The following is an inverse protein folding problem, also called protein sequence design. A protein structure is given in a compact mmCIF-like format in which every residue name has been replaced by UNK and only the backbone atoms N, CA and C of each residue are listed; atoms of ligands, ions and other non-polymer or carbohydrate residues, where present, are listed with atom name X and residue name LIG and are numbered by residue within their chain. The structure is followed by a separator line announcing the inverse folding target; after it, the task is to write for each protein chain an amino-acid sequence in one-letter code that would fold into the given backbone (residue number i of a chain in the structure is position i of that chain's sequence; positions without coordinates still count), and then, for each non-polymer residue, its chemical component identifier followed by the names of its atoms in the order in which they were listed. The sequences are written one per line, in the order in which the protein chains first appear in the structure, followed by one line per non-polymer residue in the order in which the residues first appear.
data_IF_566143477170
#
_entry.id   IF_566143477170
#
_cell.length_a   1.000
_cell.length_b   1.000
_cell.length_c   1.000
_cell.angle_alpha   90.00
_cell.angle_beta   90.00
_cell.angle_gamma   90.00
#
_symmetry.space_group_name_H-M   'P 1'
#
loop_
_entity.id
_entity.type
_entity.pdbx_description
1 polymer ?
#
# COMPACT_ATOMS: atom_id res chain seq x y z
N UNK A 1 -53.20 -35.88 32.38
CA UNK A 1 -52.28 -35.98 31.11
C UNK A 1 -52.29 -34.34 30.18
N UNK A 2 -51.87 -33.66 30.39
CA UNK A 2 -51.78 -32.38 29.30
C UNK A 2 -52.41 -31.87 29.26
N UNK A 3 -51.95 -30.28 29.62
CA UNK A 3 -51.66 -29.13 28.31
C UNK A 3 -53.17 -28.49 27.95
N UNK A 4 -53.56 -27.66 28.06
CA UNK A 4 -53.91 -26.18 26.85
C UNK A 4 -54.14 -25.18 27.82
N UNK A 5 -52.42 -24.40 27.64
CA UNK A 5 -52.98 -22.83 28.62
C UNK A 5 -52.48 -22.51 27.10
N UNK A 6 -52.71 -20.86 26.68
CA UNK A 6 -52.42 -20.21 25.26
C UNK A 6 -53.36 -19.97 24.08
N UNK A 7 -54.10 -19.49 24.16
CA UNK A 7 -54.93 -18.55 23.47
C UNK A 7 -54.81 -16.95 23.50
N UNK A 8 -53.59 -16.65 23.50
CA UNK A 8 -53.16 -15.24 23.85
C UNK A 8 -52.50 -15.12 22.43
N UNK A 9 -52.87 -13.87 21.84
CA UNK A 9 -51.99 -13.37 20.51
C UNK A 9 -53.08 -13.85 19.41
N UNK A 10 -53.99 -13.59 19.16
CA UNK A 10 -54.38 -13.14 17.71
C UNK A 10 -54.54 -11.85 17.76
N UNK A 11 -53.59 -10.66 18.21
CA UNK A 11 -53.69 -9.44 17.92
C UNK A 11 -51.65 -9.79 17.80
N UNK A 12 -51.53 -10.12 16.83
CA UNK A 12 -50.07 -9.57 15.99
C UNK A 12 -50.89 -8.79 14.93
N UNK A 13 -51.49 -7.78 15.11
CA UNK A 13 -51.54 -6.94 13.97
C UNK A 13 -50.65 -7.23 12.79
N UNK A 14 -50.63 -7.10 11.79
CA UNK A 14 -49.72 -7.52 10.69
C UNK A 14 -48.60 -6.25 10.64
N UNK A 15 -48.12 -5.90 11.44
CA UNK A 15 -46.55 -5.25 11.43
C UNK A 15 -46.11 -6.48 10.43
N UNK A 16 -45.99 -6.65 9.13
CA UNK A 16 -45.39 -6.62 8.00
C UNK A 16 -44.52 -5.86 8.05
N UNK A 17 -43.53 -5.47 8.61
CA UNK A 17 -42.55 -4.60 8.75
C UNK A 17 -42.17 -4.49 6.72
N UNK A 18 -42.50 -3.68 5.83
CA UNK A 18 -42.28 -3.77 5.22
C UNK A 18 -40.35 -2.86 5.31
N UNK A 19 -39.72 -4.35 5.38
CA UNK A 19 -38.20 -3.94 4.66
C UNK A 19 -38.14 -2.99 3.58
N UNK A 20 -37.37 -1.73 4.30
CA UNK A 20 -37.14 -0.55 3.57
C UNK A 20 -35.95 -1.07 2.48
N UNK A 21 -36.41 -0.61 1.15
CA UNK A 21 -35.22 -1.39 -0.14
C UNK A 21 -34.14 -0.69 0.69
N UNK A 22 -33.13 -1.47 0.66
CA UNK A 22 -31.37 -0.93 1.14
C UNK A 22 -31.32 -0.89 -0.09
N UNK A 23 -30.19 0.07 -0.39
CA UNK A 23 -29.56 0.49 -0.92
C UNK A 23 -27.90 1.11 -0.61
N UNK A 24 -26.79 0.56 -1.65
CA UNK A 24 -25.76 0.85 -0.92
C UNK A 24 -24.81 0.28 -1.58
N UNK A 25 -23.62 0.30 -1.07
CA UNK A 25 -21.81 -0.59 -1.56
C UNK A 25 -22.09 -1.53 0.14
N UNK A 26 -21.87 -2.76 -1.10
CA UNK A 26 -21.42 -3.63 0.20
C UNK A 26 -19.50 -3.93 -0.28
N UNK A 27 -18.82 -3.63 0.58
CA UNK A 27 -17.32 -4.05 0.15
C UNK A 27 -16.80 -5.36 1.29
N UNK A 28 -16.05 -6.11 0.41
CA UNK A 28 -15.99 -7.55 0.78
C UNK A 28 -14.79 -7.84 0.29
N UNK A 29 -14.08 -8.15 1.18
CA UNK A 29 -12.53 -8.79 1.34
C UNK A 29 -12.86 -10.66 1.50
N UNK A 30 -11.44 -10.79 0.54
CA UNK A 30 -11.56 -12.43 0.81
C UNK A 30 -10.47 -12.58 1.87
N UNK A 31 -10.54 -12.31 2.93
CA UNK A 31 -10.18 -13.03 4.29
C UNK A 31 -8.94 -12.27 4.79
N UNK A 32 -8.84 -11.03 4.31
CA UNK A 32 -8.27 -10.29 4.98
C UNK A 32 -8.80 -8.93 5.56
N UNK A 33 -8.40 -8.46 6.63
CA UNK A 33 -9.59 -7.02 7.56
C UNK A 33 -9.07 -6.00 6.43
N UNK A 34 -9.86 -5.19 6.45
CA UNK A 34 -9.96 -4.16 5.46
C UNK A 34 -10.17 -2.67 5.92
N UNK A 35 -9.79 -1.36 6.14
CA UNK A 35 -10.49 -0.26 6.53
C UNK A 35 -10.76 0.46 5.09
N UNK A 36 -11.98 0.92 5.44
CA UNK A 36 -13.07 1.80 4.41
C UNK A 36 -13.12 3.14 4.95
N UNK A 37 -12.91 3.86 3.24
CA UNK A 37 -12.96 5.52 3.90
C UNK A 37 -13.82 6.18 2.60
N UNK A 38 -14.63 7.11 3.23
CA UNK A 38 -15.77 7.52 2.45
C UNK A 38 -15.08 9.26 2.61
N UNK A 39 -14.70 10.09 1.56
CA UNK A 39 -14.28 11.57 1.42
C UNK A 39 -13.49 11.27 2.76
N UNK A 40 -12.23 10.65 3.20
CA UNK A 40 -11.33 10.71 4.07
C UNK A 40 -11.90 10.23 5.04
N UNK A 41 -13.15 9.76 5.81
CA UNK A 41 -13.51 9.51 6.90
C UNK A 41 -13.63 8.19 7.09
N UNK A 42 -13.54 7.49 8.01
CA UNK A 42 -13.27 6.06 8.43
C UNK A 42 -14.95 5.53 8.48
N UNK A 43 -14.89 4.68 7.81
CA UNK A 43 -16.45 4.04 7.81
C UNK A 43 -17.03 2.99 9.03
N UNK A 44 -15.68 2.20 9.30
CA UNK A 44 -15.87 0.84 9.75
C UNK A 44 -14.48 0.40 10.47
N UNK A 45 -14.24 -0.18 11.54
CA UNK A 45 -13.32 -0.73 12.40
C UNK A 45 -12.54 -1.70 11.02
N UNK A 46 -11.54 -2.25 11.31
CA UNK A 46 -10.95 -3.55 10.39
C UNK A 46 -12.18 -4.82 10.56
N UNK A 47 -12.34 -4.93 9.86
CA UNK A 47 -13.30 -6.02 9.46
C UNK A 47 -13.08 -6.56 8.31
N UNK A 48 -13.52 -7.79 7.77
CA UNK A 48 -13.58 -8.26 6.19
C UNK A 48 -14.76 -7.85 5.68
N UNK A 49 -15.89 -7.27 6.13
CA UNK A 49 -17.01 -6.68 5.31
C UNK A 49 -17.15 -5.60 5.79
N UNK A 50 -17.51 -4.31 5.06
CA UNK A 50 -18.26 -3.07 5.17
C UNK A 50 -19.58 -2.56 4.49
N UNK A 51 -20.22 -2.49 4.80
CA UNK A 51 -21.74 -2.15 3.90
C UNK A 51 -21.55 -0.56 4.39
N UNK A 52 -22.11 0.24 3.26
CA UNK A 52 -22.38 1.80 3.32
C UNK A 52 -24.04 1.68 3.06
N UNK A 53 -24.68 2.09 3.46
CA UNK A 53 -25.93 2.43 3.55
C UNK A 53 -26.52 3.35 2.78
N UNK A 54 -27.09 3.55 1.72
CA UNK A 54 -28.07 4.82 1.37
C UNK A 54 -27.32 6.16 1.88
N UNK A 55 -26.41 6.29 1.43
CA UNK A 55 -25.46 7.73 0.79
C UNK A 55 -26.42 8.40 -0.29
N UNK A 56 -25.90 9.78 -0.34
CA UNK A 56 -26.80 10.18 -1.91
C UNK A 56 -25.28 11.44 -2.14
N UNK A 57 -25.19 11.44 -3.47
CA UNK A 57 -24.05 11.89 -4.38
C UNK A 57 -23.04 11.21 -4.56
N UNK A 58 -21.94 11.91 -5.16
CA UNK A 58 -21.24 10.74 -5.34
C UNK A 58 -20.06 11.24 -4.38
N UNK A 59 -19.09 9.68 -3.84
CA UNK A 59 -17.83 10.30 -2.94
C UNK A 59 -16.87 9.14 -3.77
N UNK A 60 -15.59 9.79 -2.59
CA UNK A 60 -14.86 9.11 -2.96
C UNK A 60 -14.69 7.67 -2.08
N UNK A 61 -14.42 6.77 -2.59
CA UNK A 61 -14.30 5.29 -1.74
C UNK A 61 -12.91 4.53 -1.71
N UNK A 62 -12.38 4.79 -0.58
CA UNK A 62 -10.86 4.14 -0.44
C UNK A 62 -10.76 2.83 0.53
N UNK A 63 -10.23 1.78 -0.29
CA UNK A 63 -10.64 0.96 0.48
C UNK A 63 -8.89 0.48 0.90
N UNK A 64 -8.57 0.14 2.23
CA UNK A 64 -7.08 -0.47 2.60
C UNK A 64 -7.17 -1.77 3.12
N UNK A 65 -5.77 -2.49 3.02
CA UNK A 65 -5.77 -3.50 4.20
C UNK A 65 -5.68 -3.32 5.32
N UNK A 66 -6.16 -3.44 6.48
CA UNK A 66 -5.72 -2.93 7.66
C UNK A 66 -4.63 -3.86 8.43
N UNK A 67 -3.24 -2.97 8.80
CA UNK A 67 -2.01 -3.12 9.48
C UNK A 67 -2.09 -3.21 10.80
N UNK A 68 -2.07 -4.76 11.37
CA UNK A 68 -2.15 -4.53 13.08
C UNK A 68 -0.95 -3.60 13.77
N UNK A 69 -1.11 -3.42 14.75
CA UNK A 69 0.00 -2.89 15.04
C UNK A 69 0.22 -3.38 16.28
N UNK A 70 0.83 -4.20 17.00
CA UNK A 70 0.57 -5.00 18.19
C UNK A 70 1.05 -4.41 19.60
N UNK A 71 2.06 -3.43 19.28
CA UNK A 71 2.37 -2.57 20.53
C UNK A 71 1.66 -1.60 21.28
N UNK A 72 0.55 -1.02 20.33
CA UNK A 72 -0.37 -0.13 20.18
C UNK A 72 -1.82 -0.74 20.18
N UNK A 73 -1.78 -1.76 19.94
CA UNK A 73 -3.17 -2.32 19.92
C UNK A 73 -4.26 -1.63 18.52
N UNK A 74 -3.76 -0.84 17.64
CA UNK A 74 -4.36 -0.24 16.95
C UNK A 74 -4.21 -0.29 15.53
N UNK A 75 -5.07 -0.69 14.60
CA UNK A 75 -5.08 -0.88 12.96
C UNK A 75 -4.94 0.22 12.61
N UNK A 76 -4.19 0.32 11.36
CA UNK A 76 -3.71 1.45 10.42
C UNK A 76 -4.09 0.94 8.94
N UNK A 77 -4.22 2.17 8.29
CA UNK A 77 -3.88 1.79 6.86
C UNK A 77 -2.64 1.32 6.01
N UNK A 78 -3.37 -0.12 5.88
CA UNK A 78 -1.75 -0.36 4.82
C UNK A 78 -2.10 -0.25 3.17
N UNK A 79 -1.92 -1.62 2.75
CA UNK A 79 -2.11 -1.13 1.08
C UNK A 79 -3.40 -0.91 0.94
N UNK A 80 -3.38 -0.05 -0.21
CA UNK A 80 -4.40 0.53 -1.22
C UNK A 80 -4.90 -0.75 -1.88
N UNK A 81 -6.29 -1.26 -1.68
CA UNK A 81 -7.12 -2.43 -2.31
C UNK A 81 -7.80 -1.48 -3.39
N UNK A 82 -8.35 -0.59 -3.36
CA UNK A 82 -9.47 0.25 -3.99
C UNK A 82 -9.49 1.53 -3.94
N UNK A 83 -10.22 2.34 -5.11
CA UNK A 83 -10.04 3.83 -5.04
C UNK A 83 -10.85 4.01 -6.22
N UNK A 84 -11.86 4.62 -5.98
CA UNK A 84 -12.75 4.93 -6.69
C UNK A 84 -13.68 6.38 -6.18
N UNK A 85 -14.47 7.06 -7.45
CA UNK A 85 -15.30 8.24 -7.24
C UNK A 85 -16.65 7.09 -7.57
N UNK A 86 -17.45 7.12 -6.51
CA UNK A 86 -19.00 5.84 -6.71
C UNK A 86 -20.08 6.89 -6.24
N UNK A 87 -20.96 6.84 -6.93
CA UNK A 87 -22.32 7.08 -6.91
C UNK A 87 -23.21 6.37 -6.36
N UNK A 88 -24.40 6.53 -5.66
CA UNK A 88 -25.25 5.28 -4.95
C UNK A 88 -25.97 4.89 -5.75
N UNK A 89 -26.27 3.61 -6.17
CA UNK A 89 -26.73 2.75 -7.11
C UNK A 89 -28.16 2.76 -6.89
N UNK A 90 -28.98 3.51 -6.02
CA UNK A 90 -30.21 3.98 -6.18
C UNK A 90 -31.55 2.75 -5.42
N UNK A 91 -31.65 1.81 -6.34
CA UNK A 91 -32.47 1.08 -5.29
C UNK A 91 -31.20 -0.97 -5.66
N UNK A 92 -30.49 -0.65 -5.80
CA UNK A 92 -29.40 -1.83 -5.34
C UNK A 92 -28.36 -1.89 -4.86
N UNK A 93 -27.68 -2.81 -4.31
CA UNK A 93 -26.28 -2.73 -3.78
C UNK A 93 -25.24 -3.03 -4.62
N UNK A 94 -24.18 -2.60 -4.55
CA UNK A 94 -22.60 -2.43 -5.66
C UNK A 94 -22.54 -3.26 -4.89
N UNK A 95 -21.93 -4.40 -5.21
CA UNK A 95 -20.62 -4.99 -4.86
C UNK A 95 -19.51 -5.07 -5.03
N UNK A 96 -18.57 -4.75 -3.99
CA UNK A 96 -16.88 -4.64 -4.38
C UNK A 96 -16.35 -5.13 -3.65
N UNK A 97 -16.21 -6.65 -4.17
CA UNK A 97 -14.89 -7.16 -4.05
C UNK A 97 -13.40 -6.63 -4.10
N UNK A 98 -13.17 -6.84 -3.23
CA UNK A 98 -11.34 -6.76 -2.49
C UNK A 98 -10.03 -7.42 -2.34
N UNK A 99 -9.14 -7.60 -2.56
CA UNK A 99 -8.05 -8.90 -2.21
C UNK A 99 -6.96 -8.67 -2.90
N UNK A 100 -6.50 -9.44 -2.52
CA UNK A 100 -5.03 -9.56 -3.38
C UNK A 100 -5.25 -9.90 -4.71
N UNK A 101 -6.02 -10.58 -5.34
CA UNK A 101 -6.41 -10.66 -6.80
C UNK A 101 -7.10 -9.49 -7.79
N UNK A 102 -7.60 -8.72 -6.66
CA UNK A 102 -8.23 -7.01 -7.53
C UNK A 102 -7.40 -6.19 -7.31
N UNK A 103 -6.22 -6.39 -7.32
CA UNK A 103 -5.19 -5.19 -7.24
C UNK A 103 -5.25 -4.76 -8.95
N UNK A 104 -5.36 -3.37 -8.91
CA UNK A 104 -5.72 -3.06 -10.31
C UNK A 104 -4.05 -3.06 -11.17
N UNK A 105 -3.16 -3.82 -10.78
CA UNK A 105 -2.04 -4.36 -11.14
C UNK A 105 -2.08 -6.07 -11.56
N UNK A 106 -2.67 -6.33 -11.52
CA UNK A 106 -3.05 -7.68 -11.46
C UNK A 106 -3.38 -8.10 -13.00
N UNK A 107 -2.20 -9.02 -13.85
CA UNK A 107 -2.23 -9.50 -15.06
C UNK A 107 -3.09 -11.08 -15.29
N UNK A 108 -4.09 -11.65 -15.89
CA UNK A 108 -3.95 -13.05 -15.47
C UNK A 108 -3.44 -14.39 -15.94
N UNK A 109 -2.57 -13.72 -17.26
CA UNK A 109 -2.09 -14.86 -18.09
C UNK A 109 -0.85 -15.90 -17.41
N UNK A 110 -0.57 -15.90 -16.08
CA UNK A 110 -0.06 -16.92 -15.20
C UNK A 110 -0.33 -18.27 -14.73
N UNK A 111 -0.31 -19.31 -15.02
CA UNK A 111 -1.22 -20.46 -14.80
C UNK A 111 -0.46 -20.36 -13.17
N UNK A 112 -1.25 -21.24 -12.76
CA UNK A 112 -1.51 -21.53 -10.66
C UNK A 112 -0.45 -22.39 -10.85
N UNK A 113 0.25 -22.48 -9.83
CA UNK A 113 1.75 -23.31 -9.33
C UNK A 113 1.59 -23.76 -7.72
N UNK A 114 0.99 -25.10 -7.72
CA UNK A 114 0.93 -25.45 -5.91
C UNK A 114 2.34 -25.22 -5.47
N UNK A 115 2.28 -25.05 -4.37
CA UNK A 115 3.57 -24.47 -3.10
C UNK A 115 4.73 -25.09 -3.88
N UNK A 116 5.73 -24.15 -4.04
CA UNK A 116 7.24 -23.64 -4.68
C UNK A 116 7.20 -23.38 -3.25
N UNK A 117 8.61 -23.72 -2.42
CA UNK A 117 9.08 -23.37 -1.21
C UNK A 117 10.12 -21.91 -2.16
N UNK A 118 9.31 -20.53 -1.27
CA UNK A 118 9.98 -19.50 -2.04
C UNK A 118 11.39 -19.43 -2.35
N UNK A 119 11.89 -19.57 -3.18
CA UNK A 119 13.26 -18.98 -3.94
C UNK A 119 13.13 -17.67 -3.87
N UNK A 120 14.11 -17.03 -3.85
CA UNK A 120 14.21 -15.73 -3.29
C UNK A 120 14.45 -14.77 -4.78
N UNK A 121 13.66 -14.69 -4.91
CA UNK A 121 13.29 -13.44 -6.51
C UNK A 121 12.91 -12.22 -5.84
N UNK A 122 13.71 -11.34 -5.43
CA UNK A 122 13.97 -10.13 -5.56
C UNK A 122 12.25 -9.53 -5.84
N UNK A 123 11.05 -9.66 -4.51
CA UNK A 123 10.15 -8.82 -4.54
C UNK A 123 10.36 -7.22 -4.07
N UNK A 124 10.46 -6.32 -4.58
CA UNK A 124 10.81 -5.26 -4.39
C UNK A 124 9.55 -4.25 -3.83
N UNK A 125 8.51 -5.24 -3.11
CA UNK A 125 6.99 -4.89 -3.17
C UNK A 125 6.87 -3.77 -1.48
N UNK A 126 7.68 -3.66 -0.81
CA UNK A 126 7.51 -2.52 0.20
C UNK A 126 8.61 -1.75 0.01
N UNK A 127 8.21 -0.63 -0.69
CA UNK A 127 8.83 0.98 -0.64
C UNK A 127 8.81 1.69 0.79
N UNK A 128 9.77 1.70 1.44
CA UNK A 128 9.77 2.77 2.78
C UNK A 128 8.79 3.93 2.84
N UNK A 129 7.96 3.72 4.11
CA UNK A 129 6.98 4.80 3.77
C UNK A 129 7.52 5.85 4.32
N UNK A 130 7.15 7.02 4.53
CA UNK A 130 7.69 7.93 4.60
C UNK A 130 8.13 8.61 6.24
N UNK A 131 7.26 8.21 6.73
CA UNK A 131 7.37 7.77 8.58
C UNK A 131 8.62 7.35 8.70
N UNK A 132 8.74 5.87 8.18
CA UNK A 132 9.76 4.92 8.63
C UNK A 132 11.23 5.62 7.94
N UNK A 133 11.05 5.97 6.96
CA UNK A 133 12.24 7.15 6.32
C UNK A 133 12.82 8.19 7.02
N UNK A 134 11.65 9.10 7.61
CA UNK A 134 12.35 9.93 8.52
C UNK A 134 13.30 9.57 9.59
N UNK A 135 12.60 8.23 10.10
CA UNK A 135 13.22 7.94 11.59
C UNK A 135 14.49 7.32 10.80
N UNK A 136 14.61 6.46 9.59
CA UNK A 136 15.62 6.33 9.18
C UNK A 136 16.99 6.61 8.86
N UNK A 137 16.36 7.66 7.98
CA UNK A 137 17.21 8.89 7.88
C UNK A 137 18.12 9.66 9.23
N UNK A 138 17.47 9.57 10.02
CA UNK A 138 17.78 10.42 11.14
C UNK A 138 18.91 9.36 11.81
N UNK A 139 18.86 7.76 11.89
CA UNK A 139 19.18 6.89 11.97
C UNK A 139 20.50 6.90 10.89
N UNK A 140 21.18 7.28 10.25
CA UNK A 140 21.67 7.75 9.25
C UNK A 140 22.76 8.50 9.53
N UNK A 141 22.06 10.05 9.92
CA UNK A 141 22.67 11.39 10.09
C UNK A 141 23.34 10.99 11.22
N UNK A 142 22.50 10.40 12.03
CA UNK A 142 23.63 10.25 13.38
C UNK A 142 24.99 9.81 13.51
N UNK A 143 25.44 8.72 12.80
CA UNK A 143 26.36 8.21 12.38
C UNK A 143 27.68 8.91 11.95
N UNK A 144 28.34 9.00 12.61
CA UNK A 144 30.22 9.81 12.36
C UNK A 144 30.55 10.03 11.15
N UNK A 145 30.69 8.27 10.99
CA UNK A 145 31.53 8.31 9.37
C UNK A 145 30.42 7.68 8.29
N UNK A 146 31.18 8.15 7.12
CA UNK A 146 30.29 7.64 5.88
C UNK A 146 30.25 6.29 5.37
N UNK A 147 31.46 5.37 6.11
CA UNK A 147 31.25 4.04 5.80
C UNK A 147 30.21 3.42 6.85
N UNK A 148 29.89 4.07 8.06
CA UNK A 148 28.97 3.85 8.61
C UNK A 148 27.92 3.84 8.46
N UNK A 149 27.20 5.10 7.25
CA UNK A 149 26.05 5.53 6.71
C UNK A 149 25.59 4.67 5.73
N UNK A 150 26.82 4.45 4.79
CA UNK A 150 26.59 3.36 3.45
C UNK A 150 26.29 1.70 4.37
N UNK A 151 27.12 1.56 5.27
CA UNK A 151 26.86 0.00 5.55
C UNK A 151 25.09 0.22 6.18
N UNK A 152 24.89 1.21 7.13
CA UNK A 152 23.32 1.07 7.30
C UNK A 152 22.64 1.17 5.87
N UNK A 153 22.77 1.72 5.25
CA UNK A 153 21.77 1.95 4.33
C UNK A 153 21.93 0.71 3.05
N UNK A 154 23.35 0.16 2.66
CA UNK A 154 23.44 -1.37 1.93
C UNK A 154 22.64 -2.30 2.62
N UNK A 155 22.95 -2.25 3.78
CA UNK A 155 21.76 -3.67 4.77
C UNK A 155 20.15 -3.00 4.91
N UNK A 156 19.70 -2.21 4.69
CA UNK A 156 18.36 -2.20 4.66
C UNK A 156 17.79 -2.24 3.25
N UNK A 157 18.82 -1.53 2.11
CA UNK A 157 18.08 -2.25 0.49
C UNK A 157 18.16 -3.33 0.40
N UNK A 158 18.39 -4.84 1.34
CA UNK A 158 18.04 -5.83 1.57
C UNK A 158 16.51 -5.78 1.41
N UNK A 159 15.93 -5.24 2.44
CA UNK A 159 14.75 -5.58 3.22
C UNK A 159 13.52 -4.40 2.60
N UNK A 160 14.20 -3.68 1.50
CA UNK A 160 12.70 -2.66 1.04
C UNK A 160 13.44 -1.71 -0.19
N UNK A 161 12.20 -1.06 -0.92
CA UNK A 161 12.63 -0.36 -1.96
C UNK A 161 12.78 1.32 -1.40
N UNK A 162 13.06 1.72 -2.38
CA UNK A 162 13.02 3.78 -1.85
C UNK A 162 12.54 4.12 -3.41
N UNK A 163 11.80 4.96 -2.92
CA UNK A 163 12.21 6.26 -4.08
C UNK A 163 13.30 7.12 -4.51
N UNK A 164 12.99 8.07 -5.51
CA UNK A 164 14.03 8.69 -5.73
C UNK A 164 14.46 9.49 -4.97
N UNK A 165 13.47 10.63 -4.66
CA UNK A 165 13.44 11.26 -3.44
C UNK A 165 13.77 11.23 -1.84
N UNK A 166 13.56 9.75 -1.89
CA UNK A 166 14.32 9.34 -0.62
C UNK A 166 15.79 9.31 -0.73
N UNK A 167 16.34 8.39 -2.05
CA UNK A 167 17.63 8.29 -2.27
C UNK A 167 18.26 9.65 -2.83
N UNK A 168 18.03 11.06 -3.04
CA UNK A 168 18.46 11.95 -3.45
C UNK A 168 18.44 12.76 -2.08
N UNK A 169 18.19 12.50 -0.64
CA UNK A 169 17.97 12.78 0.70
C UNK A 169 18.86 12.05 1.15
N UNK A 170 19.12 11.01 1.24
CA UNK A 170 20.27 10.25 1.55
C UNK A 170 21.85 10.40 0.90
N UNK A 171 21.40 10.42 -0.93
CA UNK A 171 23.00 10.83 -0.96
C UNK A 171 23.25 12.74 -1.06
N UNK A 172 22.49 13.45 -0.59
CA UNK A 172 22.59 14.52 0.63
C UNK A 172 23.50 14.46 1.26
N UNK A 173 23.60 13.93 1.93
CA UNK A 173 24.39 13.26 3.32
C UNK A 173 25.74 13.20 3.54
N UNK A 174 26.33 13.00 1.63
CA UNK A 174 27.89 12.95 1.20
C UNK A 174 28.34 14.03 0.72
N UNK A 175 29.70 14.60 1.33
CA UNK A 175 30.24 15.57 0.89
C UNK A 175 30.59 15.49 -0.49
N UNK A 176 31.48 14.40 -1.23
CA UNK A 176 32.07 13.79 -2.52
C UNK A 176 31.60 13.32 -3.19
N UNK A 177 31.33 13.51 -4.50
CA UNK A 177 30.70 12.75 -5.89
C UNK A 177 30.78 11.87 -5.81
N UNK A 178 32.23 11.15 -5.57
CA UNK A 178 32.54 10.06 -5.26
C UNK A 178 31.78 9.11 -4.64
N UNK A 179 31.66 9.32 -3.42
CA UNK A 179 30.98 8.06 -2.70
C UNK A 179 29.13 8.65 -2.95
N UNK A 180 28.73 9.75 -3.23
CA UNK A 180 27.55 9.78 -3.92
C UNK A 180 27.01 8.98 -4.85
N UNK A 181 28.02 8.63 -6.16
CA UNK A 181 27.95 7.52 -6.76
C UNK A 181 27.82 6.63 -6.47
N UNK A 182 28.73 6.07 -5.79
CA UNK A 182 28.72 4.66 -4.74
C UNK A 182 26.96 4.33 -4.71
N UNK A 183 27.18 5.06 -3.77
CA UNK A 183 25.46 5.07 -2.85
C UNK A 183 24.77 5.19 -4.30
N UNK A 184 24.47 5.64 -5.13
CA UNK A 184 23.56 6.39 -6.34
C UNK A 184 23.49 4.89 -6.87
N UNK A 185 24.42 3.80 -7.47
CA UNK A 185 24.46 2.64 -8.14
C UNK A 185 24.06 1.84 -6.70
N UNK A 186 24.47 1.54 -5.49
CA UNK A 186 23.66 0.71 -5.00
C UNK A 186 22.37 0.61 -4.76
N UNK A 187 22.07 1.86 -4.72
CA UNK A 187 20.19 1.85 -4.40
C UNK A 187 19.45 2.05 -5.76
N UNK A 188 20.02 2.01 -6.74
CA UNK A 188 19.04 2.32 -7.93
C UNK A 188 18.72 0.76 -8.46
N UNK A 189 19.07 -0.11 -8.32
CA UNK A 189 18.35 -1.43 -8.82
C UNK A 189 17.00 -1.53 -7.43
N UNK A 190 17.08 -1.06 -6.11
CA UNK A 190 16.12 -0.78 -5.10
C UNK A 190 15.14 0.62 -5.47
N UNK A 191 15.49 1.21 -6.47
CA UNK A 191 14.55 2.53 -7.02
C UNK A 191 13.06 1.93 -7.48
N UNK A 192 12.46 2.67 -6.74
CA UNK A 192 10.84 2.23 -7.69
C UNK A 192 10.45 3.19 -8.82
N UNK A 193 10.55 4.28 -8.87
CA UNK A 193 10.35 5.46 -9.42
C UNK A 193 11.25 5.65 -10.58
N UNK A 194 12.05 4.65 -11.01
CA UNK A 194 13.07 4.72 -11.71
C UNK A 194 13.25 5.96 -12.89
N UNK A 195 12.24 6.43 -13.86
CA UNK A 195 12.02 7.77 -14.22
C UNK A 195 12.11 9.57 -13.76
N UNK A 196 12.24 9.06 -12.36
CA UNK A 196 12.38 10.22 -11.66
C UNK A 196 13.97 10.32 -11.08
N UNK A 197 14.28 9.25 -11.74
CA UNK A 197 16.52 8.70 -11.16
C UNK A 197 17.01 10.28 -11.45
N UNK A 198 16.25 11.18 -12.88
CA UNK A 198 17.20 11.74 -13.05
C UNK A 198 17.72 13.35 -11.75
N UNK A 199 16.74 13.38 -10.87
CA UNK A 199 16.67 14.51 -10.17
C UNK A 199 17.99 14.10 -8.92
N UNK A 200 17.96 12.48 -8.73
CA UNK A 200 18.73 12.20 -7.84
C UNK A 200 20.17 12.56 -9.17
N UNK A 201 20.52 12.09 -10.02
CA UNK A 201 21.74 12.86 -10.96
C UNK A 201 22.07 13.88 -11.23
N UNK A 202 20.90 14.84 -11.02
CA UNK A 202 21.19 16.26 -10.71
C UNK A 202 21.68 17.07 -9.77
N UNK A 203 22.06 16.24 -8.90
CA UNK A 203 22.50 16.48 -7.49
C UNK A 203 23.86 16.55 -7.15
N UNK A 204 24.75 15.95 -8.60
CA UNK A 204 26.04 16.03 -8.65
C UNK A 204 26.19 17.06 -9.37
N UNK A 205 28.21 17.56 -8.82
CA UNK A 205 28.30 18.68 -8.82
C UNK A 205 28.62 18.61 -10.47
N UNK A 206 29.81 17.47 -10.81
CA UNK A 206 30.84 17.68 -12.24
C UNK A 206 29.60 17.26 -13.13
N UNK A 207 30.15 17.72 -14.45
CA UNK A 207 29.33 17.10 -15.70
C UNK A 207 29.55 15.47 -15.75
N UNK A 208 31.02 15.31 -15.66
CA UNK A 208 31.54 13.95 -16.44
C UNK A 208 30.94 12.68 -14.95
N UNK A 209 30.59 13.28 -13.62
CA UNK A 209 29.66 12.57 -12.81
C UNK A 209 28.26 12.20 -13.21
N UNK A 210 27.73 13.14 -13.59
CA UNK A 210 26.64 13.35 -14.27
C UNK A 210 26.20 11.86 -15.69
N UNK A 211 27.56 11.78 -16.48
CA UNK A 211 27.56 11.35 -17.38
C UNK A 211 27.57 10.07 -17.54
N UNK A 212 28.26 10.00 -16.25
CA UNK A 212 28.78 8.52 -15.06
C UNK A 212 27.39 7.57 -15.01
N UNK A 213 26.80 8.36 -13.88
CA UNK A 213 25.88 8.03 -13.65
C UNK A 213 24.80 7.72 -14.67
N UNK A 214 24.29 8.18 -15.72
CA UNK A 214 23.34 8.05 -17.31
C UNK A 214 23.78 6.94 -17.80
N UNK A 215 25.28 6.85 -18.20
CA UNK A 215 25.97 5.56 -18.66
C UNK A 215 25.31 4.60 -17.81
N UNK A 216 25.77 4.09 -16.23
CA UNK A 216 25.30 3.21 -15.69
C UNK A 216 24.09 2.93 -16.21
N UNK A 217 22.72 4.20 -15.76
CA UNK A 217 21.41 3.64 -15.65
C UNK A 217 21.08 2.64 -17.09
N UNK A 218 21.69 3.12 -18.12
CA UNK A 218 21.81 2.91 -19.62
C UNK A 218 22.39 1.15 -19.47
N UNK A 219 23.20 1.21 -19.31
CA UNK A 219 23.92 -0.10 -19.16
C UNK A 219 23.02 -1.33 -18.22
N UNK A 220 22.34 -0.82 -17.22
CA UNK A 220 22.15 -1.39 -16.13
C UNK A 220 20.45 -1.74 -16.71
N UNK A 221 19.60 -0.89 -17.24
CA UNK A 221 18.46 -1.83 -18.30
C UNK A 221 18.97 -2.46 -19.53
N UNK A 222 19.81 -2.15 -20.42
CA UNK A 222 20.20 -2.86 -21.51
C UNK A 222 20.56 -4.61 -21.10
N UNK A 223 21.22 -4.63 -19.37
CA UNK A 223 21.30 -6.12 -19.23
C UNK A 223 20.24 -6.51 -18.48
N UNK A 224 19.11 -6.09 -18.20
CA UNK A 224 18.21 -6.70 -17.87
C UNK A 224 16.54 -6.94 -18.61
N UNK A 225 16.63 -6.91 -19.97
CA UNK A 225 16.25 -7.21 -21.24
C UNK A 225 16.81 -8.19 -21.93
#
# INVERSE_FOLDING_TARGET
MRKVIITLCFLFAAFMAQAGRISGINIQSAGEAILVFMDGEQICTPTETCFIANYSGRHRIEVYAARYIPRTGQSVKGDLLFQEWVSNPGMNIRDIRVGRDNRPDFRPDRPDYPDRPSRPGYGYDVVMNRAEFDRFLRTVKDKSFDSDRNKLIETTLVSTGFTSDQCLQLVKLFSFDSEKIKLMQAMYPRIVDKPNFYLVIESLTFQSDKNKMNEFVRKYHSQRN
#
